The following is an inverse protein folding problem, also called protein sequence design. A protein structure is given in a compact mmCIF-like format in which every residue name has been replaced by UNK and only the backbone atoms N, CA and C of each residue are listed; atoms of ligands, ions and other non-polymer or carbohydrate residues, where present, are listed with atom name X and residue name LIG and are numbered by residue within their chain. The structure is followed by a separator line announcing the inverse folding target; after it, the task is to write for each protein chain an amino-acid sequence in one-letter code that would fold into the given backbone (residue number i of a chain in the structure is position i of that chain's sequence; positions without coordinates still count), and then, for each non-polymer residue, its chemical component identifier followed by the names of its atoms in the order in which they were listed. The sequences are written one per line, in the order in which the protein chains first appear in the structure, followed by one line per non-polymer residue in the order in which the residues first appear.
data_IF_253713766599
#
_entry.id   IF_253713766599
#
_cell.length_a   1.000
_cell.length_b   1.000
_cell.length_c   1.000
_cell.angle_alpha   90.00
_cell.angle_beta   90.00
_cell.angle_gamma   90.00
#
_symmetry.space_group_name_H-M   'P 1'
#
loop_
_entity.id
_entity.type
_entity.pdbx_description
1 polymer ?
#
# COMPACT_ATOMS: atom_id res chain seq x y z
N UNK A 1 -9.77 -2.17 -7.13
CA UNK A 1 -8.74 -3.12 -5.62
C UNK A 1 -8.44 -4.32 -5.75
N UNK A 2 -9.36 -5.00 -6.22
CA UNK A 2 -8.82 -6.86 -6.37
C UNK A 2 -8.04 -7.01 -7.35
N UNK A 3 -7.56 -6.47 -8.61
CA UNK A 3 -6.59 -6.71 -9.32
C UNK A 3 -5.21 -6.05 -8.44
N UNK A 4 -5.14 -5.31 -8.45
CA UNK A 4 -3.84 -4.49 -7.68
C UNK A 4 -3.30 -5.95 -6.12
N UNK A 5 -4.36 -6.15 -5.52
CA UNK A 5 -3.98 -6.98 -4.36
C UNK A 5 -3.81 -8.58 -5.28
N UNK A 6 -4.45 -8.91 -5.97
CA UNK A 6 -4.23 -9.89 -6.99
C UNK A 6 -2.96 -10.44 -7.16
N UNK A 7 -2.37 -9.10 -7.97
CA UNK A 7 -1.11 -9.28 -8.58
C UNK A 7 0.19 -9.19 -7.63
N UNK A 8 -0.29 -8.11 -6.22
CA UNK A 8 0.36 -8.07 -4.98
C UNK A 8 0.88 -9.74 -4.52
N UNK A 9 -0.29 -10.85 -4.45
CA UNK A 9 0.00 -11.94 -3.76
C UNK A 9 0.66 -12.44 -4.86
N UNK A 10 0.26 -12.54 -6.25
CA UNK A 10 0.99 -12.89 -7.33
C UNK A 10 2.83 -12.66 -6.98
N UNK A 11 3.49 -12.16 -6.75
CA UNK A 11 4.33 -11.20 -6.78
C UNK A 11 5.16 -11.30 -4.88
N UNK A 12 4.24 -11.55 -4.15
CA UNK A 12 4.57 -11.57 -3.14
C UNK A 12 4.66 -13.35 -2.86
N UNK A 13 4.21 -14.36 -3.46
CA UNK A 13 4.74 -15.31 -3.45
C UNK A 13 5.27 -15.82 -4.38
N UNK A 14 5.92 -15.49 -5.51
CA UNK A 14 7.59 -15.29 -6.40
C UNK A 14 8.14 -14.80 -5.67
N UNK A 15 8.26 -14.00 -4.94
CA UNK A 15 9.80 -13.78 -4.32
C UNK A 15 9.82 -13.46 -2.62
N UNK A 16 9.13 -14.54 -2.22
CA UNK A 16 8.73 -15.41 -0.84
C UNK A 16 9.97 -15.03 -0.11
N UNK A 17 11.36 -16.06 -0.42
CA UNK A 17 12.47 -15.95 -0.05
C UNK A 17 13.31 -14.74 -0.26
N UNK A 18 12.88 -14.04 -0.85
CA UNK A 18 13.47 -12.33 -1.32
C UNK A 18 13.23 -11.52 0.21
N UNK A 19 13.95 -10.37 0.36
CA UNK A 19 13.81 -9.29 1.24
C UNK A 19 13.21 -8.30 0.07
N UNK A 20 11.61 -7.97 0.19
CA UNK A 20 10.98 -7.00 -0.94
C UNK A 20 10.05 -6.14 -0.29
N UNK A 21 10.09 -4.74 -0.92
CA UNK A 21 9.46 -3.72 -0.70
C UNK A 21 8.46 -3.69 -1.42
N UNK A 22 7.59 -2.63 -1.23
CA UNK A 22 6.31 -2.29 -2.31
C UNK A 22 6.13 -0.72 -2.02
N UNK A 23 6.65 0.10 -3.35
CA UNK A 23 6.43 1.22 -3.37
C UNK A 23 5.24 1.84 -4.60
N UNK A 24 4.40 2.29 -4.04
CA UNK A 24 3.17 3.25 -4.79
C UNK A 24 3.74 4.46 -5.13
N UNK A 25 3.67 4.84 -6.54
CA UNK A 25 4.03 6.26 -7.40
C UNK A 25 2.89 6.06 -8.08
N UNK A 26 2.55 7.80 -8.09
CA UNK A 26 1.66 8.42 -9.17
C UNK A 26 1.34 9.97 -9.16
N UNK A 27 1.27 10.57 -10.49
CA UNK A 27 0.80 11.96 -10.59
C UNK A 27 -0.14 12.21 -10.12
N UNK A 28 -1.12 13.35 -10.11
CA UNK A 28 -2.00 14.52 -9.87
C UNK A 28 -2.63 13.43 -9.57
N UNK A 29 -4.09 12.97 -9.52
CA UNK A 29 -5.03 12.00 -9.35
C UNK A 29 -4.48 10.39 -9.45
N UNK A 30 -3.38 10.52 -9.80
CA UNK A 30 -2.58 9.11 -9.44
C UNK A 30 -1.97 9.43 -8.24
N UNK A 31 -1.59 10.01 -7.74
CA UNK A 31 -0.94 10.37 -6.09
C UNK A 31 -1.69 10.02 -5.72
N UNK A 32 -3.12 10.12 -5.66
CA UNK A 32 -4.20 9.70 -4.40
C UNK A 32 -5.03 8.36 -4.75
N UNK A 33 -4.52 7.98 -5.98
CA UNK A 33 -5.37 6.65 -5.95
C UNK A 33 -3.94 5.51 -5.69
N UNK A 34 -2.55 6.20 -5.68
CA UNK A 34 -1.91 5.26 -4.70
C UNK A 34 -1.64 5.43 -3.60
N UNK A 35 -1.64 6.68 -2.77
CA UNK A 35 -1.99 6.64 -1.44
C UNK A 35 -3.02 5.75 -0.71
N UNK A 36 -4.54 5.91 -1.35
CA UNK A 36 -5.64 5.05 -0.78
C UNK A 36 -5.18 3.38 -1.30
N UNK A 37 -4.23 3.07 -2.79
CA UNK A 37 -3.89 1.65 -2.35
C UNK A 37 -2.77 1.33 -1.06
N UNK A 38 -1.87 2.03 -0.96
CA UNK A 38 -1.30 1.56 0.01
C UNK A 38 -1.77 1.86 1.53
N UNK A 39 -2.89 2.39 1.71
CA UNK A 39 -3.76 2.49 3.11
C UNK A 39 -4.45 1.19 3.28
N UNK A 40 -5.30 0.95 1.89
CA UNK A 40 -5.93 -0.28 1.77
C UNK A 40 -5.44 -1.68 2.16
N UNK A 41 -4.07 -1.48 1.47
CA UNK A 41 -3.18 -2.62 1.88
C UNK A 41 -2.15 -2.70 3.16
N UNK A 42 -2.07 -1.79 4.02
CA UNK A 42 -1.37 -1.89 5.06
C UNK A 42 -2.90 -2.09 6.15
N UNK A 43 -4.18 -1.61 5.63
CA UNK A 43 -5.26 -2.16 6.83
C UNK A 43 -5.83 -3.39 6.23
N UNK A 44 -5.51 -3.66 5.50
CA UNK A 44 -6.31 -5.18 4.74
C UNK A 44 -5.36 -6.45 4.87
N UNK A 45 -4.08 -5.37 5.43
CA UNK A 45 -2.95 -6.69 5.32
C UNK A 45 -3.30 -6.97 6.94
N UNK A 46 -4.14 -6.75 7.56
CA UNK A 46 -4.35 -7.12 8.96
C UNK A 46 -5.13 -8.35 8.90
N UNK A 47 -5.93 -8.79 7.47
CA UNK A 47 -6.94 -9.66 7.31
C UNK A 47 -6.38 -10.81 6.81
N UNK A 48 -6.03 -10.69 5.67
CA UNK A 48 -5.72 -11.69 4.49
C UNK A 48 -4.33 -11.78 3.70
N UNK A 49 -3.48 -11.30 4.22
CA UNK A 49 -1.87 -12.02 3.13
C UNK A 49 -1.47 -13.07 3.72
N UNK A 50 -2.12 -13.93 4.20
CA UNK A 50 -1.45 -15.69 3.77
C UNK A 50 -0.69 -15.87 3.21
N UNK A 51 0.36 -15.04 2.14
CA UNK A 51 2.03 -15.77 2.16
C UNK A 51 3.10 -15.77 3.35
N UNK A 52 3.40 -16.79 3.20
CA UNK A 52 4.52 -17.16 4.40
C UNK A 52 5.59 -16.06 4.76
N UNK A 53 5.50 -15.07 4.09
CA UNK A 53 6.56 -14.14 4.57
C UNK A 53 5.74 -13.53 5.72
N UNK A 54 6.55 -13.38 7.04
CA UNK A 54 6.20 -13.55 8.30
C UNK A 54 5.17 -11.79 8.29
N UNK A 55 4.44 -11.76 9.22
CA UNK A 55 3.24 -10.86 9.04
C UNK A 55 3.49 -9.45 9.35
N UNK A 56 4.75 -9.07 9.35
CA UNK A 56 5.18 -7.65 10.05
C UNK A 56 6.23 -6.94 9.12
N UNK A 57 6.68 -7.81 7.77
CA UNK A 57 8.03 -7.10 7.45
C UNK A 57 7.96 -6.34 6.38
N UNK A 58 7.34 -6.39 5.44
CA UNK A 58 6.99 -5.85 4.19
C UNK A 58 7.14 -4.39 4.03
N UNK A 59 7.95 -3.70 3.69
CA UNK A 59 8.37 -2.00 4.07
C UNK A 59 7.28 -1.54 2.45
N UNK A 60 6.35 -0.73 2.87
CA UNK A 60 5.33 0.14 1.99
C UNK A 60 5.98 1.78 1.86
N UNK A 61 6.20 2.09 0.89
CA UNK A 61 6.47 3.66 0.43
C UNK A 61 5.41 4.00 -0.84
N UNK A 62 5.16 5.41 -0.65
CA UNK A 62 4.65 5.90 -1.14
C UNK A 62 4.72 7.46 -1.99
N UNK A 63 4.99 7.96 -3.00
CA UNK A 63 5.76 8.83 -3.91
C UNK A 63 4.20 9.66 -4.30
N UNK A 64 3.86 10.62 -3.96
CA UNK A 64 2.55 11.24 -4.47
C UNK A 64 3.21 12.53 -5.06
N UNK A 65 3.28 12.69 -6.38
CA UNK A 65 3.52 13.91 -7.22
C UNK A 65 2.31 15.01 -7.82
N UNK A 66 2.40 15.81 -7.40
CA UNK A 66 1.33 16.65 -8.13
C UNK A 66 0.25 16.58 -7.30
N UNK A 67 -0.74 16.10 -6.45
CA UNK A 67 -1.73 14.75 -5.70
C UNK A 67 -1.80 16.35 -5.05
N UNK A 68 -3.32 16.82 -5.62
CA UNK A 68 -3.93 17.34 -5.09
C UNK A 68 -4.59 17.23 -3.74
N UNK A 69 -4.96 17.70 -3.09
CA UNK A 69 -5.42 17.73 -1.48
C UNK A 69 -6.61 17.17 -1.73
N UNK A 70 -6.75 16.05 -1.11
CA UNK A 70 -8.11 14.97 -1.29
C UNK A 70 -8.74 14.80 -0.01
N UNK A 71 -9.97 14.16 0.23
CA UNK A 71 -10.31 13.48 2.13
C UNK A 71 -10.81 14.41 2.71
N UNK A 72 -11.42 13.73 3.58
CA UNK A 72 -11.19 14.87 4.89
C UNK A 72 -11.01 14.65 6.14
N UNK A 73 -10.92 14.87 7.08
CA UNK A 73 -9.96 14.75 8.49
C UNK A 73 -9.90 13.61 8.35
N UNK A 74 -10.80 12.66 8.57
CA UNK A 74 -10.39 11.30 8.53
C UNK A 74 -9.82 10.38 7.85
N UNK A 75 -9.77 10.91 6.21
CA UNK A 75 -8.52 10.42 5.22
C UNK A 75 -7.50 10.63 5.74
N UNK A 76 -7.04 12.35 6.29
CA UNK A 76 -6.05 12.78 6.86
C UNK A 76 -5.51 12.18 8.15
N UNK A 77 -6.52 11.43 9.10
CA UNK A 77 -5.96 10.26 10.23
C UNK A 77 -5.66 9.53 9.56
N UNK A 78 -5.94 8.55 8.65
CA UNK A 78 -5.74 7.48 7.50
C UNK A 78 -3.84 7.73 7.88
N UNK A 79 -3.82 8.84 6.87
CA UNK A 79 -2.44 9.28 5.70
C UNK A 79 -1.89 8.99 7.16
N UNK A 80 -1.53 9.98 8.13
CA UNK A 80 -0.94 10.21 9.08
C UNK A 80 -1.10 8.99 10.03
N UNK A 81 -1.83 7.88 10.32
CA UNK A 81 -1.44 6.83 10.80
C UNK A 81 -0.77 5.46 10.02
N UNK A 82 -0.29 6.01 9.09
CA UNK A 82 0.43 5.24 7.92
C UNK A 82 2.01 5.70 7.72
N UNK A 83 2.18 6.71 8.57
CA UNK A 83 3.51 7.21 9.13
C UNK A 83 4.44 6.29 10.39
N UNK A 84 5.24 5.76 10.60
CA UNK A 84 5.63 4.99 11.27
C UNK A 84 6.79 6.23 11.68
#
# INVERSE_FOLDING_TARGET
REQVQAELKRLLELYKNEEVSITFTGHSLGGVMSTLAAADLVHGRKSKMNTGLQKNQVPITVFAFGCPRIGDQDFRKIVESLKS
#
